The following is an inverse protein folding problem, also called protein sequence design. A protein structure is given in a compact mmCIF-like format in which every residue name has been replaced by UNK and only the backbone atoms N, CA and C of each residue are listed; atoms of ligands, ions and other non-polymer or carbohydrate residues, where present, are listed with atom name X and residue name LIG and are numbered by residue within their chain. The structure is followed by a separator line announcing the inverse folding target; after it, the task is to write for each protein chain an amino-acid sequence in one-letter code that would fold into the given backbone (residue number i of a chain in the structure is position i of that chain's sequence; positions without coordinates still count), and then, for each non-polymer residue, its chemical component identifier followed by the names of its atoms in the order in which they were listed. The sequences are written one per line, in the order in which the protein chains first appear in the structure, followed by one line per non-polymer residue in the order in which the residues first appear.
data_IF_558711207403
#
_entry.id   IF_558711207403
#
_cell.length_a   1.000
_cell.length_b   1.000
_cell.length_c   1.000
_cell.angle_alpha   90.00
_cell.angle_beta   90.00
_cell.angle_gamma   90.00
#
_symmetry.space_group_name_H-M   'P 1'
#
loop_
_entity.id
_entity.type
_entity.pdbx_description
1 polymer ?
#
# COMPACT_ATOMS: atom_id res chain seq x y z
N UNK A 1 18.46 -16.32 6.90
CA UNK A 1 17.55 -16.29 6.76
C UNK A 1 16.97 -15.50 6.12
N UNK A 2 15.92 -15.87 5.87
CA UNK A 2 15.37 -15.27 4.71
C UNK A 2 14.40 -14.55 5.16
N UNK A 3 15.19 -13.29 4.93
CA UNK A 3 13.99 -12.04 5.07
C UNK A 3 13.09 -11.45 3.79
N UNK A 4 12.91 -12.62 2.81
CA UNK A 4 12.83 -11.93 1.50
C UNK A 4 11.38 -11.63 1.62
N UNK A 5 10.88 -11.63 2.47
CA UNK A 5 9.51 -11.11 2.62
C UNK A 5 9.23 -10.15 1.25
N UNK A 6 8.38 -10.43 0.30
CA UNK A 6 7.81 -9.02 -0.95
C UNK A 6 7.00 -8.33 -0.15
N UNK A 7 7.52 -6.68 -0.44
CA UNK A 7 7.05 -6.09 0.49
C UNK A 7 6.13 -5.17 -0.94
N UNK A 8 4.34 -5.40 -0.24
CA UNK A 8 3.63 -4.68 -0.97
C UNK A 8 2.83 -3.30 -0.18
N UNK A 9 3.15 -2.63 -1.18
CA UNK A 9 2.80 -0.40 -0.29
C UNK A 9 1.22 -0.45 -0.89
N UNK A 10 0.45 0.17 -0.12
CA UNK A 10 -0.66 0.41 -0.18
C UNK A 10 -0.76 2.02 -0.07
N UNK A 11 -1.27 2.76 -1.40
CA UNK A 11 -1.61 4.05 -1.23
C UNK A 11 -2.73 4.46 -1.41
N UNK A 12 -3.09 5.32 -0.23
CA UNK A 12 -4.83 5.50 -0.01
C UNK A 12 -5.02 6.96 0.20
N UNK A 13 -5.76 7.37 -0.68
CA UNK A 13 -6.33 8.76 -0.96
C UNK A 13 -7.44 8.77 0.05
N UNK A 14 -7.64 9.61 1.38
CA UNK A 14 -8.66 9.57 2.03
C UNK A 14 -9.57 10.54 1.59
N UNK A 15 -9.59 11.60 0.54
CA UNK A 15 -9.93 12.71 0.34
C UNK A 15 -10.81 11.92 -0.61
N UNK A 16 -10.90 10.69 -0.85
CA UNK A 16 -11.82 10.33 -2.65
C UNK A 16 -12.88 10.18 -2.09
N UNK A 17 -13.68 10.18 -0.87
CA UNK A 17 -15.05 10.31 -0.78
C UNK A 17 -15.51 8.97 -0.62
N UNK A 18 -14.82 7.72 -0.93
CA UNK A 18 -15.32 6.30 -0.43
C UNK A 18 -15.21 6.07 0.66
N UNK A 19 -16.22 5.79 1.51
CA UNK A 19 -16.21 5.23 2.94
C UNK A 19 -15.51 4.32 3.23
N UNK A 20 -15.11 3.91 4.25
CA UNK A 20 -14.59 2.24 4.23
C UNK A 20 -13.30 2.09 3.96
N UNK A 21 -12.61 3.13 3.51
CA UNK A 21 -11.56 2.57 3.15
C UNK A 21 -10.44 1.77 4.08
N UNK A 22 -10.36 2.41 4.99
CA UNK A 22 -9.89 1.78 6.69
C UNK A 22 -10.05 0.40 6.37
N UNK A 23 -11.34 0.02 6.42
CA UNK A 23 -11.85 -1.28 6.87
C UNK A 23 -11.53 -2.28 5.19
N UNK A 24 -10.93 -1.17 3.94
CA UNK A 24 -10.29 -2.29 2.55
C UNK A 24 -9.00 -2.55 3.03
N UNK A 25 -8.13 -1.95 3.98
CA UNK A 25 -7.03 -2.04 4.17
C UNK A 25 -6.60 -3.16 4.82
N UNK A 26 -7.63 -3.34 6.12
CA UNK A 26 -7.64 -3.93 6.97
C UNK A 26 -7.88 -5.45 6.47
N UNK A 27 -9.03 -5.59 5.53
CA UNK A 27 -9.42 -6.64 4.97
C UNK A 27 -8.30 -7.45 4.43
N UNK A 28 -7.83 -6.41 3.43
CA UNK A 28 -6.91 -6.79 2.57
C UNK A 28 -5.43 -7.35 3.15
N UNK A 29 -5.41 -6.80 4.48
CA UNK A 29 -4.35 -6.99 5.63
C UNK A 29 -4.43 -8.41 6.50
N UNK A 30 -5.73 -8.79 6.82
CA UNK A 30 -6.28 -9.56 7.13
C UNK A 30 -5.68 -11.00 6.11
N UNK A 31 -6.18 -10.98 4.92
CA UNK A 31 -6.39 -11.48 3.73
C UNK A 31 -4.59 -12.34 3.36
N UNK A 32 -4.21 -11.22 3.24
CA UNK A 32 -2.30 -11.46 3.06
C UNK A 32 -1.53 -12.58 3.92
N UNK A 33 -0.91 -13.47 3.32
CA UNK A 33 0.04 -14.02 4.04
C UNK A 33 0.71 -13.43 4.42
N UNK A 34 1.20 -13.15 5.98
CA UNK A 34 1.91 -12.16 6.21
C UNK A 34 3.76 -13.10 6.40
N UNK A 35 3.47 -14.51 6.20
CA UNK A 35 4.77 -14.91 6.02
C UNK A 35 5.47 -14.70 5.09
N UNK A 36 4.98 -14.61 3.55
CA UNK A 36 5.16 -14.07 2.77
C UNK A 36 5.61 -12.46 2.11
N UNK A 37 4.46 -11.73 2.62
CA UNK A 37 4.18 -10.27 2.43
C UNK A 37 4.22 -9.62 4.03
N UNK A 38 5.08 -8.50 3.35
CA UNK A 38 5.09 -7.55 3.98
C UNK A 38 4.20 -6.50 3.60
N UNK A 39 3.46 -5.61 4.44
CA UNK A 39 2.98 -4.71 3.91
C UNK A 39 3.17 -3.18 4.63
N UNK A 40 2.74 -2.14 3.85
CA UNK A 40 2.70 -0.91 3.96
C UNK A 40 1.99 0.04 3.55
N UNK A 41 1.34 0.96 4.30
CA UNK A 41 0.06 1.84 4.18
C UNK A 41 0.34 3.16 4.23
N UNK A 42 0.41 3.79 3.32
CA UNK A 42 0.52 5.30 3.20
C UNK A 42 -0.53 5.97 2.63
N UNK A 43 -0.90 6.89 3.45
CA UNK A 43 -1.89 7.91 3.21
C UNK A 43 -1.60 9.10 2.65
N UNK A 44 -2.10 9.48 1.57
CA UNK A 44 -1.82 10.74 0.77
C UNK A 44 -2.57 11.90 1.08
N UNK A 45 -2.08 13.07 1.05
CA UNK A 45 -2.92 14.06 1.38
C UNK A 45 -3.23 14.87 -0.19
N UNK A 46 -2.89 14.12 -1.49
CA UNK A 46 -3.67 14.81 -2.45
C UNK A 46 -3.29 13.56 -4.03
N UNK A 47 -3.71 13.56 -5.15
CA UNK A 47 -3.63 12.59 -6.32
C UNK A 47 -2.30 12.75 -6.73
N UNK A 48 -1.78 13.71 -6.84
CA UNK A 48 -0.11 13.94 -7.00
C UNK A 48 0.53 13.49 -6.04
N UNK A 49 0.31 13.55 -4.74
CA UNK A 49 1.21 12.46 -4.18
C UNK A 49 1.21 11.39 -4.29
N UNK A 50 0.51 10.88 -4.32
CA UNK A 50 0.46 9.12 -5.05
C UNK A 50 1.44 8.69 -5.91
N UNK A 51 1.13 9.54 -6.99
CA UNK A 51 2.20 9.17 -8.01
C UNK A 51 3.92 9.44 -7.67
N UNK A 52 4.37 10.37 -7.08
CA UNK A 52 5.46 10.61 -6.11
C UNK A 52 5.50 9.50 -4.99
N UNK A 53 4.90 8.80 -4.56
CA UNK A 53 5.28 8.02 -3.75
C UNK A 53 5.18 6.44 -4.42
N UNK A 54 4.53 6.35 -5.44
CA UNK A 54 4.34 4.98 -6.29
C UNK A 54 5.77 4.70 -6.50
N UNK A 55 6.25 6.05 -7.66
CA UNK A 55 7.89 6.02 -8.29
C UNK A 55 8.68 5.93 -7.32
N UNK A 56 8.60 6.21 -5.98
CA UNK A 56 9.84 6.36 -4.75
C UNK A 56 9.80 4.91 -4.54
N UNK A 57 8.59 4.71 -4.43
CA UNK A 57 8.78 3.22 -4.20
C UNK A 57 8.72 1.79 -4.91
N UNK A 58 8.71 2.40 -6.14
CA UNK A 58 9.43 1.21 -7.29
C UNK A 58 11.05 1.23 -7.55
N UNK A 59 11.63 2.67 -6.93
CA UNK A 59 13.09 2.66 -7.19
C UNK A 59 13.17 1.63 -6.34
N UNK A 60 12.34 1.73 -4.62
CA UNK A 60 12.88 0.54 -3.67
C UNK A 60 12.91 -0.76 -4.04
N UNK A 61 12.11 -1.13 -5.06
CA UNK A 61 12.37 -2.52 -5.50
C UNK A 61 10.74 -3.49 -5.04
N UNK A 62 9.99 -2.64 -4.20
CA UNK A 62 8.83 -3.04 -3.91
C UNK A 62 8.30 -4.04 -4.93
N UNK A 63 7.56 -4.79 -4.19
CA UNK A 63 6.97 -6.20 -4.87
C UNK A 63 5.58 -5.38 -5.62
N UNK A 64 4.72 -4.65 -5.39
CA UNK A 64 3.90 -4.49 -5.80
C UNK A 64 3.53 -2.82 -4.65
N UNK A 65 2.77 -1.96 -5.80
CA UNK A 65 2.32 -0.87 -4.90
C UNK A 65 0.39 -0.93 -5.35
N UNK A 66 -0.39 -0.75 -4.52
CA UNK A 66 -1.54 -0.83 -4.90
C UNK A 66 -2.08 0.25 -4.51
N UNK A 67 -2.79 1.23 -5.37
CA UNK A 67 -3.43 2.54 -5.12
C UNK A 67 -5.15 2.76 -4.74
N UNK A 68 -5.34 2.72 -3.37
CA UNK A 68 -6.65 2.65 -3.09
C UNK A 68 -7.38 3.98 -3.17
N UNK A 69 -8.49 4.30 -3.96
CA UNK A 69 -9.38 5.69 -3.68
C UNK A 69 -9.45 6.53 -5.37
#
# INVERSE_FOLDING_TARGET
MDNSKRKIVFIVNPKSGVQGKGQIVRWIGERIDKKLYDTEVIYTKCAGHAVNIAKEKAAEKVYAVVAIG
#
